data_IF_252851631845
#
_entry.id   IF_252851631845
#
_cell.length_a   1.000
_cell.length_b   1.000
_cell.length_c   1.000
_cell.angle_alpha   90.00
_cell.angle_beta   90.00
_cell.angle_gamma   90.00
#
_symmetry.space_group_name_H-M   'P 1'
#
loop_
_entity.id
_entity.type
_entity.pdbx_description
1 polymer ?
#
# COMPACT_ATOMS: atom_id res chain seq x y z
N UNK A 1 7.44 3.44 -1.58
CA UNK A 1 8.07 2.56 -1.27
C UNK A 1 8.32 1.19 -2.29
N UNK A 2 8.92 0.98 -3.42
CA UNK A 2 8.28 -0.43 -4.18
C UNK A 2 9.61 -0.84 -4.43
N UNK A 3 10.87 -0.68 -3.66
CA UNK A 3 12.40 -1.77 -4.16
C UNK A 3 12.19 -3.18 -3.33
N UNK A 4 11.01 -3.64 -3.18
CA UNK A 4 10.83 -5.02 -2.71
C UNK A 4 10.58 -5.94 -3.49
N UNK A 5 10.08 -5.91 -4.56
CA UNK A 5 9.86 -6.60 -5.67
C UNK A 5 11.00 -7.27 -6.72
N UNK A 6 12.29 -6.78 -7.13
CA UNK A 6 13.34 -7.62 -7.36
C UNK A 6 13.51 -9.11 -6.98
N UNK A 7 12.95 -9.48 -5.94
CA UNK A 7 13.55 -10.68 -5.11
C UNK A 7 12.42 -11.27 -6.00
N UNK A 8 10.77 -10.83 -5.84
CA UNK A 8 9.60 -11.50 -6.40
C UNK A 8 9.54 -11.85 -7.93
N UNK A 9 10.06 -10.75 -8.43
CA UNK A 9 10.42 -10.76 -9.96
C UNK A 9 11.18 -11.82 -10.63
N UNK A 10 12.39 -12.35 -9.38
CA UNK A 10 13.32 -14.00 -9.95
C UNK A 10 12.58 -15.07 -9.58
N UNK A 11 10.74 -15.20 -8.90
CA UNK A 11 10.25 -16.12 -9.18
C UNK A 11 8.90 -15.86 -9.93
N UNK A 12 8.58 -14.70 -10.15
CA UNK A 12 6.81 -14.82 -11.02
C UNK A 12 7.37 -13.81 -12.02
N UNK A 13 6.56 -13.53 -13.15
CA UNK A 13 6.73 -12.46 -14.07
C UNK A 13 5.42 -11.54 -13.23
N UNK A 14 5.96 -10.36 -13.31
CA UNK A 14 5.27 -8.95 -12.80
C UNK A 14 4.91 -8.32 -13.80
N UNK A 15 3.90 -7.66 -13.34
CA UNK A 15 3.31 -6.42 -13.95
C UNK A 15 2.85 -5.67 -12.59
N UNK A 16 2.98 -4.79 -12.67
CA UNK A 16 2.95 -3.19 -11.56
C UNK A 16 1.47 -2.77 -11.94
N UNK A 17 0.87 -2.57 -11.15
CA UNK A 17 -0.47 -1.77 -10.86
C UNK A 17 0.10 -0.36 -10.16
N UNK A 18 -0.78 0.76 -10.98
CA UNK A 18 -0.70 1.59 -10.02
C UNK A 18 -2.43 2.17 -10.25
N UNK A 19 -2.52 2.51 -9.20
CA UNK A 19 -4.18 2.57 -8.43
C UNK A 19 -4.02 3.64 -6.99
N UNK A 20 -4.45 4.81 -7.17
CA UNK A 20 -4.49 5.69 -5.84
C UNK A 20 -4.95 6.86 -6.07
N UNK A 21 -6.66 6.55 -5.84
CA UNK A 21 -7.46 7.72 -6.77
C UNK A 21 -7.69 8.79 -5.62
N UNK A 22 -6.74 8.46 -4.12
CA UNK A 22 -6.77 9.23 -3.03
C UNK A 22 -5.84 10.14 -2.86
N UNK A 23 -4.74 10.17 -3.43
CA UNK A 23 -3.54 10.78 -3.21
C UNK A 23 -3.34 12.11 -3.19
N UNK A 24 -3.41 13.20 -2.64
CA UNK A 24 -3.64 14.27 -2.00
C UNK A 24 -2.02 14.67 -1.32
N UNK A 25 -1.31 16.18 -1.78
CA UNK A 25 -1.88 16.70 -3.19
C UNK A 25 -1.82 16.33 -4.74
N UNK A 26 -1.90 16.93 -5.47
CA UNK A 26 -1.69 16.47 -6.47
C UNK A 26 -0.25 16.39 -6.82
N UNK A 27 0.65 17.62 -6.62
CA UNK A 27 2.00 16.80 -6.63
C UNK A 27 2.77 15.83 -5.66
N UNK A 28 1.74 15.14 -4.94
CA UNK A 28 2.35 13.83 -3.94
C UNK A 28 2.00 12.68 -5.10
N UNK A 29 0.74 12.96 -5.64
CA UNK A 29 0.40 11.81 -6.89
C UNK A 29 1.69 11.91 -7.49
N UNK A 30 1.99 12.97 -8.21
CA UNK A 30 2.73 13.03 -9.74
C UNK A 30 3.95 12.46 -9.17
N UNK A 31 4.28 12.94 -8.10
CA UNK A 31 5.88 11.82 -7.47
C UNK A 31 6.13 10.75 -7.40
N UNK A 32 4.80 9.88 -6.77
CA UNK A 32 4.32 8.82 -6.39
C UNK A 32 4.15 8.06 -7.75
N UNK A 33 3.61 8.52 -8.92
CA UNK A 33 3.46 8.08 -9.89
C UNK A 33 4.49 7.88 -11.13
N UNK A 34 5.53 8.85 -11.17
CA UNK A 34 6.52 8.66 -11.31
C UNK A 34 7.78 8.17 -11.41
N UNK A 35 7.93 7.75 -9.71
CA UNK A 35 8.60 7.08 -8.82
C UNK A 35 8.07 5.54 -8.97
N UNK A 36 6.87 5.03 -9.34
CA UNK A 36 6.52 4.08 -9.39
C UNK A 36 6.75 3.76 -10.80
N UNK A 37 6.65 4.32 -11.66
CA UNK A 37 7.40 4.19 -13.23
C UNK A 37 8.49 3.93 -12.94
N UNK A 38 9.35 5.24 -12.62
CA UNK A 38 10.65 4.85 -12.92
C UNK A 38 11.07 3.32 -12.06
N UNK A 39 10.79 2.97 -11.00
CA UNK A 39 11.09 1.94 -10.50
C UNK A 39 10.89 0.81 -11.20
N UNK A 40 9.70 0.64 -11.76
CA UNK A 40 8.72 -0.30 -13.04
C UNK A 40 9.96 -0.64 -13.98
N UNK A 41 10.47 0.30 -14.47
CA UNK A 41 11.28 0.20 -15.65
C UNK A 41 13.07 0.16 -15.35
N UNK A 42 13.47 0.31 -14.43
CA UNK A 42 14.75 0.28 -13.30
C UNK A 42 14.75 -1.63 -13.39
N UNK A 43 13.76 -1.62 -12.65
CA UNK A 43 13.47 -3.61 -12.79
C UNK A 43 13.06 -4.34 -13.54
N UNK A 44 12.47 -3.49 -14.81
CA UNK A 44 11.95 -4.35 -16.00
C UNK A 44 10.75 -5.03 -15.73
N UNK A 45 9.88 -4.04 -15.05
CA UNK A 45 8.40 -4.22 -15.33
C UNK A 45 7.27 -3.85 -16.09
N UNK A 46 6.80 -4.74 -16.60
CA UNK A 46 5.42 -3.44 -16.81
C UNK A 46 4.56 -3.02 -16.06
N UNK A 47 3.92 -1.49 -16.63
CA UNK A 47 3.42 -1.09 -15.32
C UNK A 47 1.80 -0.66 -16.13
N UNK A 48 0.73 -1.21 -15.68
CA UNK A 48 -0.23 -0.50 -15.85
C UNK A 48 -0.96 0.31 -14.69
N UNK A 49 -1.47 1.61 -15.23
CA UNK A 49 -2.28 2.68 -14.42
C UNK A 49 -3.34 2.49 -14.43
N UNK A 50 -4.55 2.80 -13.46
CA UNK A 50 -5.93 3.79 -13.76
C UNK A 50 -5.18 5.00 -12.55
N UNK A 51 -5.84 6.56 -13.74
CA UNK A 51 -5.55 7.47 -13.24
C UNK A 51 -6.66 8.15 -12.88
N UNK A 52 -7.96 7.47 -13.04
CA UNK A 52 -8.87 7.82 -12.25
C UNK A 52 -8.49 8.55 -11.08
N UNK A 53 -9.03 9.92 -10.78
CA UNK A 53 -9.04 10.80 -9.35
C UNK A 53 -10.42 11.33 -9.21
N UNK A 54 -11.02 10.03 -8.46
CA UNK A 54 -12.52 10.54 -8.14
C UNK A 54 -12.60 10.30 -6.02
N UNK A 55 -11.79 11.48 -6.20
CA UNK A 55 -11.52 11.71 -4.29
C UNK A 55 -12.70 11.75 -4.15
N UNK A 56 -13.74 11.86 -4.76
CA UNK A 56 -15.47 12.49 -3.74
C UNK A 56 -16.19 11.21 -3.83
N UNK A 57 -16.26 10.14 -4.52
CA UNK A 57 -16.51 8.68 -4.37
C UNK A 57 -15.41 8.12 -3.42
N UNK A 58 -14.37 8.25 -3.51
CA UNK A 58 -13.84 8.25 -2.50
C UNK A 58 -13.68 8.36 -1.20
N UNK A 59 -13.98 9.66 -1.27
CA UNK A 59 -14.40 10.24 0.28
C UNK A 59 -15.44 9.47 1.00
N UNK A 60 -16.48 9.44 -0.04
CA UNK A 60 -18.06 8.91 0.32
C UNK A 60 -17.68 7.48 0.77
N UNK A 61 -17.31 6.46 0.57
CA UNK A 61 -16.52 5.06 0.79
C UNK A 61 -16.08 5.08 1.76
N UNK A 62 -15.17 6.02 2.20
CA UNK A 62 -14.14 5.71 3.58
C UNK A 62 -14.48 6.65 4.76
N UNK A 63 -15.28 7.47 4.85
CA UNK A 63 -16.35 8.31 5.61
C UNK A 63 -17.80 7.51 5.98
N UNK A 64 -18.12 6.38 5.04
CA UNK A 64 -19.14 5.76 5.48
C UNK A 64 -19.31 4.12 6.18
N UNK A 65 -17.06 4.03 6.47
CA UNK A 65 -16.74 2.51 6.66
C UNK A 65 -16.06 3.25 7.82
N UNK A 66 -15.81 2.46 9.24
CA UNK A 66 -15.10 2.57 10.14
C UNK A 66 -14.38 1.18 10.39
N UNK A 67 -13.23 0.84 10.82
CA UNK A 67 -12.16 2.23 10.05
C UNK A 67 -11.37 2.61 8.49
N UNK A 68 -11.53 3.65 8.75
CA UNK A 68 -11.74 4.58 7.30
C UNK A 68 -10.22 3.66 6.74
N UNK A 69 -9.15 3.10 7.82
CA UNK A 69 -7.90 2.81 6.21
C UNK A 69 -8.20 1.33 5.86
N UNK A 70 -9.37 0.67 6.29
CA UNK A 70 -9.71 -0.06 5.63
C UNK A 70 -10.36 -0.22 4.65
N UNK A 71 -11.44 0.46 4.26
CA UNK A 71 -12.63 0.64 3.01
C UNK A 71 -11.24 0.94 2.40
N UNK A 72 -10.07 2.03 2.23
CA UNK A 72 -9.33 2.69 1.28
C UNK A 72 -8.48 1.59 1.15
N UNK A 73 -8.03 0.90 1.98
CA UNK A 73 -7.25 -0.96 1.63
C UNK A 73 -8.17 -1.39 0.82
N UNK A 74 -9.08 -2.32 1.40
CA UNK A 74 -10.57 -2.93 0.32
C UNK A 74 -10.31 -2.27 -0.90
N UNK A 75 -10.58 -0.76 -1.06
CA UNK A 75 -10.87 -0.37 -2.56
C UNK A 75 -9.51 -0.52 -3.84
N UNK A 76 -8.43 -0.28 -3.10
CA UNK A 76 -7.48 -0.51 -3.43
C UNK A 76 -6.98 -2.16 -3.93
N UNK A 77 -7.59 -2.79 -3.09
CA UNK A 77 -7.20 -4.32 -3.54
C UNK A 77 -8.38 -4.47 -4.64
N UNK A 78 -9.81 -4.70 -4.33
CA UNK A 78 -10.97 -4.76 -5.20
C UNK A 78 -10.38 -4.42 -6.61
N UNK A 79 -10.06 -3.42 -6.84
CA UNK A 79 -9.94 -2.75 -8.39
C UNK A 79 -8.53 -3.37 -8.93
N UNK A 80 -7.66 -3.66 -7.54
CA UNK A 80 -6.13 -4.72 -8.44
C UNK A 80 -7.08 -6.03 -8.52
N UNK A 81 -7.62 -6.76 -7.85
CA UNK A 81 -7.91 -8.24 -8.61
C UNK A 81 -9.15 -7.82 -9.51
N UNK A 82 -10.32 -7.23 -9.76
CA UNK A 82 -10.84 -6.45 -10.81
C UNK A 82 -9.95 -6.68 -12.39
N UNK A 83 -8.56 -5.69 -12.24
CA UNK A 83 -7.88 -5.68 -13.34
C UNK A 83 -7.39 -6.97 -13.28
N UNK A 84 -6.82 -7.55 -12.53
CA UNK A 84 -5.62 -8.71 -12.71
C UNK A 84 -7.02 -9.62 -13.19
N UNK A 85 -8.51 -9.78 -13.09
CA UNK A 85 -9.21 -10.72 -13.68
C UNK A 85 -8.91 -10.26 -15.42
N UNK A 86 -9.65 -8.99 -15.73
CA UNK A 86 -9.58 -8.12 -16.87
C UNK A 86 -8.60 -8.56 -17.69
N UNK A 87 -7.35 -8.64 -17.20
CA UNK A 87 -6.23 -8.59 -18.15
C UNK A 87 -5.52 -10.34 -18.38
N UNK A 88 -6.46 -11.10 -17.41
CA UNK A 88 -5.56 -12.41 -17.35
C UNK A 88 -4.99 -13.06 -16.43
N UNK A 89 -4.51 -12.12 -15.30
CA UNK A 89 -3.85 -12.52 -14.54
C UNK A 89 -4.32 -13.65 -13.22
N UNK A 90 -3.48 -14.50 -13.22
CA UNK A 90 -3.99 -15.28 -12.25
C UNK A 90 -3.80 -15.32 -10.23
N UNK A 91 -2.84 -14.21 -10.52
CA UNK A 91 -3.33 -13.79 -8.77
C UNK A 91 -2.72 -12.16 -8.76
N UNK A 92 -3.12 -11.48 -7.70
CA UNK A 92 -2.66 -10.09 -7.45
C UNK A 92 -1.79 -10.06 -6.25
N UNK A 93 -1.40 -9.21 -5.41
CA UNK A 93 -0.32 -8.67 -4.69
C UNK A 93 -0.68 -7.40 -4.10
N UNK A 94 -0.09 -6.74 -3.34
CA UNK A 94 0.01 -5.28 -2.75
C UNK A 94 1.33 -5.15 -2.17
N UNK A 95 1.64 -3.90 -2.69
CA UNK A 95 3.17 -2.81 -1.75
C UNK A 95 3.24 -2.79 -0.49
N UNK A 96 1.91 -3.00 0.15
CA UNK A 96 1.72 -2.15 1.30
C UNK A 96 2.31 -3.52 2.01
N UNK A 97 2.83 -4.76 1.68
CA UNK A 97 3.17 -6.12 2.60
C UNK A 97 4.45 -5.83 2.61
N UNK A 98 5.38 -4.68 2.50
CA UNK A 98 6.48 -4.33 2.71
C UNK A 98 6.61 -3.67 4.13
N UNK A 99 5.37 -2.60 4.18
CA UNK A 99 5.78 -1.92 4.96
C UNK A 99 5.13 -2.70 6.82
N UNK A 100 5.87 -1.90 7.70
CA UNK A 100 5.49 -2.91 8.94
C UNK A 100 4.92 -2.01 10.10
N UNK A 101 4.30 -0.63 9.47
CA UNK A 101 3.11 0.17 10.39
C UNK A 101 1.76 -0.43 9.24
N UNK A 102 1.76 -1.49 8.50
CA UNK A 102 0.16 -1.87 7.73
C UNK A 102 -0.01 -2.98 8.41
N UNK A 103 -1.67 -3.35 8.80
CA UNK A 103 -2.19 -3.98 9.29
C UNK A 103 -2.07 -5.44 8.23
N UNK A 104 -1.16 -6.55 8.49
CA UNK A 104 -0.84 -7.32 7.46
C UNK A 104 -1.98 -8.37 7.56
N UNK A 105 -2.68 -8.72 8.86
CA UNK A 105 -3.66 -10.02 9.42
C UNK A 105 -5.05 -9.35 8.71
N UNK A 106 -5.72 -8.09 8.42
CA UNK A 106 -6.26 -7.23 7.64
C UNK A 106 -6.00 -7.48 6.35
N UNK A 107 -5.40 -6.97 5.86
CA UNK A 107 -4.56 -7.00 3.96
C UNK A 107 -4.37 -8.44 4.09
N UNK A 108 -4.25 -9.41 4.81
CA UNK A 108 -4.35 -11.01 4.55
C UNK A 108 -5.87 -11.49 4.27
N UNK A 109 -6.37 -11.21 5.33
CA UNK A 109 -7.99 -11.79 5.12
C UNK A 109 -9.12 -11.27 3.80
N UNK A 110 -8.96 -9.52 3.70
CA UNK A 110 -9.82 -9.15 2.89
C UNK A 110 -9.29 -9.52 1.35
N UNK A 111 -7.90 -9.69 1.03
CA UNK A 111 -7.13 -10.90 0.21
C UNK A 111 -7.67 -11.88 -0.28
N UNK A 112 -7.88 -12.66 1.23
CA UNK A 112 -8.62 -13.75 0.53
C UNK A 112 -9.75 -13.40 0.24
N UNK A 113 -10.30 -12.96 1.17
CA UNK A 113 -12.08 -12.62 1.04
C UNK A 113 -12.23 -12.23 -0.84
N UNK A 114 -11.22 -11.03 -1.07
CA UNK A 114 -11.42 -10.20 -2.33
C UNK A 114 -11.53 -11.53 -3.88
N UNK A 115 -10.47 -12.71 -2.95
CA UNK A 115 -9.71 -13.08 -4.26
C UNK A 115 -11.36 -14.59 -4.50
N UNK A 116 -11.82 -14.70 -3.22
CA UNK A 116 -13.40 -15.42 -3.42
C UNK A 116 -14.22 -15.35 -4.32
N UNK A 117 -14.21 -13.57 -3.72
CA UNK A 117 -15.15 -12.81 -5.10
C UNK A 117 -14.82 -12.87 -6.54
N UNK A 118 -13.62 -12.24 -6.95
CA UNK A 118 -12.88 -12.56 -7.97
C UNK A 118 -12.36 -13.43 -8.41
N UNK A 119 -12.31 -14.72 -8.42
CA UNK A 119 -11.74 -16.02 -8.76
C UNK A 119 -10.55 -15.77 -9.00
N UNK A 120 -9.30 -14.51 -8.74
CA UNK A 120 -8.26 -14.49 -8.53
C UNK A 120 -7.29 -14.59 -7.57
N UNK A 121 -6.38 -15.40 -7.44
CA UNK A 121 -5.68 -15.83 -6.45
C UNK A 121 -5.25 -14.35 -5.18
N UNK A 122 -4.87 -14.17 -4.33
CA UNK A 122 -4.39 -13.28 -3.38
C UNK A 122 -3.01 -13.79 -3.12
N UNK A 123 -2.05 -13.68 -3.71
CA UNK A 123 -0.79 -14.00 -3.11
C UNK A 123 -0.49 -13.18 -2.04
N UNK A 124 -0.37 -13.44 -0.78
CA UNK A 124 0.02 -13.33 0.47
C UNK A 124 1.86 -13.64 0.90
N UNK A 125 2.28 -12.61 0.97
CA UNK A 125 3.73 -13.13 1.49
C UNK A 125 4.16 -11.98 2.67
N UNK A 126 4.64 -11.86 3.60
CA UNK A 126 5.25 -10.93 4.59
C UNK A 126 6.57 -10.83 4.26
N UNK A 127 6.61 -9.51 3.43
CA UNK A 127 8.21 -8.64 3.03
C UNK A 127 8.03 -8.07 4.08
N UNK A 128 7.90 -7.67 5.12
CA UNK A 128 8.66 -6.99 6.38
C UNK A 128 9.78 -7.24 7.00
N UNK A 129 10.47 -8.46 6.74
CA UNK A 129 12.02 -8.18 6.36
C UNK A 129 12.66 -7.97 5.29
N UNK A 130 12.09 -7.61 4.24
CA UNK A 130 12.74 -6.52 3.26
C UNK A 130 12.64 -5.33 3.24
N UNK A 131 12.00 -4.40 4.43
CA UNK A 131 11.88 -3.28 4.69
C UNK A 131 13.18 -2.44 4.53
N UNK A 132 14.19 -3.13 5.58
CA UNK A 132 15.23 -2.32 5.70
C UNK A 132 16.22 -2.35 4.50
N UNK A 133 15.86 -3.47 3.33
CA UNK A 133 16.48 -3.41 2.33
C UNK A 133 15.83 -2.23 0.66
N UNK A 134 14.37 -1.90 1.30
CA UNK A 134 13.72 -1.37 0.42
C UNK A 134 13.77 0.43 0.77
N UNK A 135 14.38 0.77 1.86
CA UNK A 135 14.86 1.94 2.34
C UNK A 135 16.29 2.17 2.09
N UNK A 136 16.89 0.73 1.91
CA UNK A 136 18.50 1.16 1.50
C UNK A 136 18.19 1.45 0.03
N UNK A 137 17.85 0.80 -0.99
CA UNK A 137 17.81 0.50 -2.51
C UNK A 137 17.10 1.91 -2.37
N UNK A 138 15.70 2.25 -2.01
CA UNK A 138 15.34 3.98 -2.02
C UNK A 138 16.26 4.85 -1.95
N UNK A 139 17.00 4.69 -1.48
CA UNK A 139 18.33 6.02 -0.77
C UNK A 139 19.46 5.82 -2.07
N UNK A 140 19.45 4.32 -2.25
CA UNK A 140 21.05 4.77 -3.56
C UNK A 140 20.25 5.18 -4.78
N UNK A 141 18.79 4.79 -5.29
CA UNK A 141 18.67 5.39 -6.61
C UNK A 141 17.56 6.14 -6.31
N UNK A 142 17.91 7.44 -5.32
CA UNK A 142 17.37 8.85 -5.08
C UNK A 142 16.00 8.74 -5.53
N UNK A 143 15.56 7.93 -4.77
CA UNK A 143 13.67 7.67 -5.49
C UNK A 143 12.85 8.68 -4.68
N UNK A 144 11.90 9.46 -4.42
CA UNK A 144 10.76 10.07 -3.93
C UNK A 144 10.41 8.96 -2.67
N UNK A 145 10.56 9.15 -1.56
CA UNK A 145 9.97 8.72 -0.82
C UNK A 145 8.61 9.55 0.30
N UNK A 146 7.92 8.91 0.51
CA UNK A 146 6.40 9.64 1.20
C UNK A 146 6.48 10.02 2.33
N UNK A 147 5.94 10.67 3.09
CA UNK A 147 5.90 10.87 4.39
C UNK A 147 4.27 11.04 5.26
N UNK A 148 3.94 10.29 4.58
CA UNK A 148 2.45 9.85 5.16
C UNK A 148 2.14 8.84 3.93
N UNK A 149 0.60 8.13 4.34
CA UNK A 149 -0.15 7.22 3.35
C UNK A 149 -0.56 7.68 2.36
N UNK A 150 -0.57 8.73 2.01
CA UNK A 150 -1.17 9.80 1.06
C UNK A 150 -2.38 10.60 1.08
N UNK A 151 -3.55 10.45 1.77
CA UNK A 151 -4.24 10.85 1.89
C UNK A 151 -4.33 11.86 2.56
N UNK A 152 -5.74 12.93 2.09
CA UNK A 152 -5.41 14.27 2.54
C UNK A 152 -5.96 14.12 4.70
N UNK A 153 -6.41 12.81 5.34
CA UNK A 153 -6.52 12.64 6.41
C UNK A 153 -5.43 12.10 6.98
N UNK A 154 -4.37 11.45 6.02
CA UNK A 154 -3.00 11.46 6.23
C UNK A 154 -1.99 12.09 6.74
N UNK A 155 -1.85 13.00 5.12
CA UNK A 155 -1.19 14.39 5.49
C UNK A 155 -1.78 15.13 6.48
N UNK A 156 -3.27 15.91 7.19
CA UNK A 156 -3.21 16.73 8.01
C UNK A 156 -2.47 15.54 9.68
N UNK A 157 -2.75 14.41 9.52
CA UNK A 157 -2.48 13.61 11.11
C UNK A 157 -0.56 14.07 10.77
N UNK A 158 0.15 13.87 9.92
CA UNK A 158 1.41 14.22 9.82
C UNK A 158 1.64 16.04 9.79
N UNK A 159 0.61 16.74 9.21
CA UNK A 159 1.41 18.15 9.41
C UNK A 159 0.51 18.69 11.29
N UNK A 160 -0.05 18.12 12.02
CA UNK A 160 -1.06 18.16 13.09
C UNK A 160 -1.25 16.93 14.02
N UNK A 161 0.27 16.64 14.77
CA UNK A 161 0.58 15.47 15.24
C UNK A 161 -0.74 15.54 16.27
N UNK A 162 -1.48 14.70 16.83
CA UNK A 162 -2.41 14.89 17.75
C UNK A 162 -0.48 14.85 19.40
N UNK A 163 -1.52 16.12 20.01
CA UNK A 163 -0.82 16.42 21.37
C UNK A 163 -1.37 15.14 21.93
N UNK A 164 -0.44 14.11 22.76
CA UNK A 164 0.08 13.10 23.28
C UNK A 164 -1.41 12.43 24.58
N UNK A 165 -2.40 13.23 24.12
CA UNK A 165 -3.78 13.14 25.36
C UNK A 165 -5.17 13.14 24.72
N UNK A 166 -5.14 12.62 23.96
CA UNK A 166 -6.30 12.40 22.98
C UNK A 166 -7.10 10.45 23.41
N UNK A 167 -8.21 10.48 23.56
CA UNK A 167 -7.91 8.79 23.45
C UNK A 167 -8.68 8.44 22.29
N UNK A 168 -8.97 9.12 21.08
CA UNK A 168 -9.62 8.42 20.32
C UNK A 168 -8.66 7.51 19.52
N UNK A 169 -7.28 7.05 19.60
CA UNK A 169 -5.81 6.65 18.46
C UNK A 169 -6.50 5.57 18.37
N UNK A 170 -7.27 4.43 19.04
CA UNK A 170 -7.17 3.04 18.64
C UNK A 170 -8.56 2.87 17.39
N UNK A 171 -9.25 3.58 17.08
CA UNK A 171 -10.41 3.59 16.67
C UNK A 171 -10.39 3.61 14.72
N UNK A 172 -9.04 4.34 14.12
CA UNK A 172 -9.19 5.14 13.08
C UNK A 172 -7.91 4.21 12.17
N UNK A 173 -7.59 3.80 13.08
CA UNK A 173 -5.93 2.97 12.79
C UNK A 173 -6.01 1.63 13.05
N UNK A 174 -6.01 0.76 12.17
CA UNK A 174 -5.72 -0.83 12.30
C UNK A 174 -4.88 -0.81 13.11
N UNK A 175 -4.80 -1.76 14.18
CA UNK A 175 -3.99 -2.50 15.08
C UNK A 175 -3.01 -2.66 15.06
N UNK A 176 -1.14 -2.05 15.02
CA UNK A 176 -0.18 -2.33 14.19
C UNK A 176 0.14 -4.00 15.26
N UNK A 177 0.31 -4.98 14.70
CA UNK A 177 0.78 -6.27 15.33
C UNK A 177 2.62 -6.10 14.82
N UNK A 178 3.62 -4.93 16.41
CA UNK A 178 4.54 -4.85 16.06
C UNK A 178 4.61 -5.71 17.73
N UNK A 179 5.27 -7.07 17.85
CA UNK A 179 5.67 -7.54 19.13
C UNK A 179 6.94 -6.64 19.32
N UNK A 180 7.41 -6.13 20.27
CA UNK A 180 8.55 -5.93 20.88
C UNK A 180 8.85 -7.28 21.23
N UNK A 181 10.06 -6.99 20.66
CA UNK A 181 11.34 -7.78 21.07
C UNK A 181 12.33 -7.20 21.99
N UNK A 182 12.08 -7.86 23.17
CA UNK A 182 12.67 -7.32 24.12
C UNK A 182 14.25 -7.43 24.02
N UNK A 183 15.27 -6.20 24.57
CA UNK A 183 16.66 -6.30 24.37
C UNK A 183 16.75 -7.27 25.54
N UNK A 184 18.10 -8.22 25.15
CA UNK A 184 18.67 -9.14 26.33
C UNK A 184 19.80 -7.38 27.07
N UNK A 185 19.77 -7.82 28.20
CA UNK A 185 20.36 -6.92 29.38
C UNK A 185 21.77 -7.48 28.75
N UNK A 186 22.88 -6.42 28.71
CA UNK A 186 24.28 -6.75 29.14
C UNK A 186 24.63 -5.80 29.96
#
# INVERSE_FOLDING_TARGET
MCGVYPTLGREKKITAFFYNPNIHPRDEYISRFMTAGFVSAHFGFNMISDTAFDVEKWAKNVLSQAPRCSACVTDRLMKTAETARAKGFTSFTTTLLVSPYQNHKFIKEEGERISSLTGVDFFYRDFRKNYGDSVRISKELLLYRQKYCGCIFSEAEMLHPPRQSAPGRAESRLPSTSEKKMEPAV
#
